data_IF_478569986011
#
_entry.id   IF_478569986011
#
_cell.length_a   1.000
_cell.length_b   1.000
_cell.length_c   1.000
_cell.angle_alpha   90.00
_cell.angle_beta   90.00
_cell.angle_gamma   90.00
#
_symmetry.space_group_name_H-M   'P 1'
#
loop_
_entity.id
_entity.type
_entity.pdbx_description
1 polymer ?
#
# COMPACT_ATOMS: atom_id res chain seq x y z
N UNK A 1 -22.64 9.74 -6.49
CA UNK A 1 -21.72 9.26 -5.42
C UNK A 1 -20.71 8.54 -5.53
N UNK A 2 -19.43 9.38 -5.48
CA UNK A 2 -18.25 8.41 -5.42
C UNK A 2 -17.64 7.37 -4.20
N UNK A 3 -17.44 6.32 -4.48
CA UNK A 3 -16.79 5.16 -3.59
C UNK A 3 -15.70 5.63 -3.19
N UNK A 4 -15.22 5.73 -2.21
CA UNK A 4 -13.62 5.00 -2.12
C UNK A 4 -13.39 3.97 -0.76
N UNK A 5 -12.62 2.96 -1.87
CA UNK A 5 -12.19 1.54 -0.55
C UNK A 5 -10.89 2.12 -1.09
N UNK A 6 -10.56 1.91 1.00
CA UNK A 6 -9.09 2.07 1.27
C UNK A 6 -8.64 1.12 1.86
N UNK A 7 -7.95 0.15 1.37
CA UNK A 7 -7.36 -1.01 2.19
C UNK A 7 -6.06 -1.15 2.54
N UNK A 8 -5.42 -1.41 3.72
CA UNK A 8 -4.62 -1.18 4.46
C UNK A 8 -3.50 -2.27 4.15
N UNK A 9 -2.80 -2.76 4.44
CA UNK A 9 -1.38 -4.16 4.49
C UNK A 9 -1.29 -4.94 5.58
N UNK A 10 -0.26 -5.96 4.60
CA UNK A 10 -0.19 -6.84 5.57
C UNK A 10 -0.10 -6.70 7.21
N UNK A 11 -0.26 -7.54 8.32
CA UNK A 11 -0.08 -7.09 9.60
C UNK A 11 -0.46 -5.63 10.26
N UNK A 12 -1.15 -4.85 9.51
CA UNK A 12 -1.51 -3.67 9.86
C UNK A 12 -3.00 -3.82 9.87
N UNK A 13 -3.32 -2.27 9.97
CA UNK A 13 -5.30 -1.69 9.98
C UNK A 13 -5.25 -1.04 9.80
N UNK A 14 -6.54 -0.55 9.45
CA UNK A 14 -7.19 0.61 8.87
C UNK A 14 -6.31 2.30 9.14
N UNK A 15 -5.56 2.09 10.14
CA UNK A 15 -4.97 3.08 10.81
C UNK A 15 -3.88 3.73 9.40
N UNK A 16 -3.12 2.56 9.25
CA UNK A 16 -2.21 2.52 8.26
C UNK A 16 -2.86 3.45 6.87
N UNK A 17 -3.45 3.35 6.83
CA UNK A 17 -4.61 4.49 5.78
C UNK A 17 -5.14 5.90 5.87
N UNK A 18 -5.12 5.47 7.46
CA UNK A 18 -5.94 6.57 7.91
C UNK A 18 -6.05 7.77 7.45
N UNK A 19 -4.91 8.36 7.32
CA UNK A 19 -4.51 9.74 6.40
C UNK A 19 -5.10 10.26 5.16
N UNK A 20 -5.25 8.79 4.61
CA UNK A 20 -6.11 8.88 2.64
C UNK A 20 -7.31 8.85 3.43
N UNK A 21 -8.07 8.29 4.37
CA UNK A 21 -9.46 8.26 4.86
C UNK A 21 -9.71 9.42 5.05
N UNK A 22 -9.23 9.99 6.27
CA UNK A 22 -9.16 11.83 6.81
C UNK A 22 -9.56 12.72 5.83
N UNK A 23 -7.86 12.46 4.53
CA UNK A 23 -8.22 13.59 3.57
C UNK A 23 -9.47 13.81 2.94
N UNK A 24 -9.81 12.40 2.05
CA UNK A 24 -10.81 11.88 1.22
C UNK A 24 -12.28 12.49 1.66
N UNK A 25 -12.53 12.52 3.13
CA UNK A 25 -13.99 12.85 3.96
C UNK A 25 -14.17 14.25 3.70
N UNK A 26 -13.22 14.78 3.82
CA UNK A 26 -13.62 16.00 3.21
C UNK A 26 -14.62 16.42 2.24
N UNK A 27 -14.46 15.39 1.22
CA UNK A 27 -15.48 15.99 0.11
C UNK A 27 -16.72 15.24 0.19
N UNK A 28 -17.88 16.24 0.53
CA UNK A 28 -19.30 15.69 1.21
C UNK A 28 -20.30 14.42 0.08
N UNK A 29 -19.61 14.56 -1.21
CA UNK A 29 -20.26 13.93 -2.14
C UNK A 29 -19.95 12.49 -1.81
N UNK A 30 -18.28 12.10 -1.43
CA UNK A 30 -17.57 10.73 -1.27
C UNK A 30 -18.09 9.76 0.06
N UNK A 31 -18.36 8.47 -0.71
CA UNK A 31 -18.18 7.48 0.78
C UNK A 31 -17.04 6.49 0.93
N UNK A 32 -16.55 6.42 1.68
CA UNK A 32 -15.00 6.22 2.13
C UNK A 32 -15.38 5.13 3.18
N UNK A 33 -15.35 4.14 3.17
CA UNK A 33 -15.12 2.59 3.10
C UNK A 33 -13.70 1.95 3.56
N UNK A 34 -12.76 1.94 4.61
CA UNK A 34 -12.01 1.54 5.18
C UNK A 34 -11.82 -0.33 6.13
N UNK A 35 -11.85 -1.32 5.37
CA UNK A 35 -12.40 -2.57 5.93
C UNK A 35 -11.19 -2.65 7.18
N UNK A 36 -11.53 -3.27 8.03
CA UNK A 36 -10.26 -4.56 8.61
C UNK A 36 -10.38 -5.45 7.91
N UNK A 37 -9.53 -6.04 7.49
CA UNK A 37 -8.84 -7.38 6.98
C UNK A 37 -8.98 -8.46 7.56
N UNK A 38 -9.56 -9.46 7.52
CA UNK A 38 -9.69 -10.77 8.38
C UNK A 38 -8.14 -11.41 9.15
N UNK A 39 -8.51 -11.34 10.15
CA UNK A 39 -6.92 -11.44 11.23
C UNK A 39 -6.27 -10.19 11.80
N UNK A 40 -6.58 -9.25 11.20
CA UNK A 40 -6.27 -7.65 11.57
C UNK A 40 -6.91 -6.86 12.19
N UNK A 41 -8.36 -7.36 12.88
CA UNK A 41 -9.07 -6.84 14.05
C UNK A 41 -8.07 -6.64 15.09
N UNK A 42 -8.51 -6.02 16.27
CA UNK A 42 -7.82 -5.75 17.65
C UNK A 42 -8.47 -7.52 18.52
N UNK A 43 -7.36 -7.79 18.28
CA UNK A 43 -7.48 -9.35 19.14
C UNK A 43 -7.48 -10.51 18.65
N UNK A 44 -8.10 -9.89 17.09
CA UNK A 44 -7.69 -11.34 15.92
C UNK A 44 -6.08 -11.93 15.74
N UNK A 45 -5.70 -12.83 15.34
CA UNK A 45 -4.91 -13.45 15.41
C UNK A 45 -4.57 -13.88 13.41
N UNK A 46 -3.70 -14.29 13.15
CA UNK A 46 -3.09 -13.78 11.68
C UNK A 46 -2.65 -15.13 11.60
N UNK A 47 -2.75 -16.48 12.38
CA UNK A 47 -2.57 -17.69 12.14
C UNK A 47 -3.24 -18.13 11.30
N UNK A 48 -4.51 -18.10 11.36
CA UNK A 48 -5.31 -18.65 10.64
C UNK A 48 -6.29 -17.27 9.64
N UNK A 49 -5.59 -16.61 9.43
CA UNK A 49 -6.28 -16.05 8.29
C UNK A 49 -5.41 -16.37 6.91
N UNK A 50 -5.82 -16.65 5.81
CA UNK A 50 -5.45 -17.18 4.55
C UNK A 50 -5.81 -15.83 3.52
N UNK A 51 -5.06 -15.98 2.50
CA UNK A 51 -4.93 -14.99 1.56
C UNK A 51 -6.64 -14.96 0.70
N UNK A 52 -6.89 -16.20 0.56
CA UNK A 52 -8.19 -16.22 0.01
C UNK A 52 -9.29 -15.17 1.16
N UNK A 53 -9.35 -15.54 2.05
CA UNK A 53 -10.08 -14.48 3.32
C UNK A 53 -10.38 -13.22 3.01
N UNK A 54 -8.68 -12.60 2.52
CA UNK A 54 -8.43 -11.32 2.28
C UNK A 54 -8.95 -10.57 1.40
N UNK A 55 -8.50 -11.84 0.13
CA UNK A 55 -9.07 -11.73 -1.04
C UNK A 55 -10.52 -11.25 -1.57
N UNK A 56 -11.53 -12.29 -0.65
CA UNK A 56 -12.67 -12.50 -0.72
C UNK A 56 -13.24 -11.46 0.39
N UNK A 57 -12.81 -10.34 1.34
CA UNK A 57 -13.09 -9.31 2.17
C UNK A 57 -13.07 -8.16 1.43
N UNK A 58 -12.21 -7.56 1.07
CA UNK A 58 -11.77 -7.42 -0.61
C UNK A 58 -12.54 -7.03 -1.44
N UNK A 59 -13.06 -7.64 -2.21
CA UNK A 59 -14.10 -8.39 -2.92
C UNK A 59 -15.83 -7.66 -2.26
N UNK A 60 -15.56 -8.41 -1.45
CA UNK A 60 -16.77 -8.19 -0.81
C UNK A 60 -16.90 -6.47 -0.69
N UNK A 61 -16.54 -5.84 0.40
CA UNK A 61 -15.95 -4.92 -0.27
C UNK A 61 -16.19 -3.55 -0.94
N UNK A 62 -15.15 -4.19 -2.28
CA UNK A 62 -15.90 -4.00 -3.33
C UNK A 62 -17.07 -3.50 -3.90
N UNK A 63 -18.13 -4.61 -4.11
CA UNK A 63 -19.08 -5.38 -4.33
C UNK A 63 -20.32 -4.71 -3.69
N UNK A 64 -19.90 -4.43 -2.01
CA UNK A 64 -20.53 -3.51 -1.57
C UNK A 64 -20.76 -1.90 -1.91
N UNK A 65 -19.85 -1.47 -2.19
CA UNK A 65 -19.73 0.11 -2.47
C UNK A 65 -20.58 0.46 -4.03
N UNK A 66 -20.73 -0.68 -5.02
CA UNK A 66 -21.07 -0.60 -5.77
C UNK A 66 -22.73 -0.74 -5.88
N UNK A 67 -22.92 -1.39 -4.50
CA UNK A 67 -24.66 -0.90 -4.43
C UNK A 67 -25.19 0.19 -4.36
N UNK A 68 -24.37 1.30 -3.66
CA UNK A 68 -24.33 3.13 -3.35
C UNK A 68 -23.98 3.74 -4.39
N UNK A 69 -22.74 3.46 -5.02
CA UNK A 69 -21.70 4.16 -5.76
C UNK A 69 -21.65 4.05 -7.56
N UNK A 70 -22.31 5.10 -8.22
CA UNK A 70 -21.81 5.11 -9.43
C UNK A 70 -20.34 4.68 -9.76
N UNK A 71 -19.13 5.71 -9.18
CA UNK A 71 -17.90 5.57 -9.45
C UNK A 71 -16.91 4.77 -7.89
N UNK A 72 -16.23 4.13 -8.23
CA UNK A 72 -15.65 3.42 -7.42
C UNK A 72 -14.33 3.31 -7.61
N UNK A 73 -13.63 4.37 -6.44
CA UNK A 73 -11.81 4.36 -6.43
C UNK A 73 -11.15 3.55 -5.42
N UNK A 74 -10.40 2.56 -5.54
CA UNK A 74 -9.83 1.86 -5.06
C UNK A 74 -8.20 2.36 -4.93
N UNK A 75 -8.10 2.71 -3.08
CA UNK A 75 -6.69 2.89 -2.53
C UNK A 75 -6.39 1.95 -2.08
N UNK A 76 -4.92 1.04 -2.07
CA UNK A 76 -4.29 0.13 -1.67
C UNK A 76 -3.13 0.34 -1.10
N UNK A 77 -2.45 0.06 0.03
CA UNK A 77 -1.36 0.59 0.79
C UNK A 77 -0.33 -0.98 1.06
N UNK A 78 0.47 -1.10 0.34
CA UNK A 78 1.77 -2.29 0.17
C UNK A 78 0.43 -3.88 -0.48
N UNK A 79 0.25 -4.55 0.66
CA UNK A 79 -0.58 -5.88 0.68
C UNK A 79 -1.47 -5.55 0.09
N UNK A 80 -2.87 -4.82 0.79
CA UNK A 80 -3.80 -3.80 0.22
C UNK A 80 -3.59 -2.60 -1.35
N UNK A 81 -2.51 -2.63 -1.45
CA UNK A 81 -2.45 -2.43 -3.34
C UNK A 81 -2.02 -3.86 -4.04
N UNK A 82 -1.67 -4.50 -3.84
CA UNK A 82 -1.83 -5.97 -4.23
C UNK A 82 -3.22 -6.37 -4.42
N UNK A 83 -4.09 -5.90 -3.31
CA UNK A 83 -5.98 -6.51 -3.24
C UNK A 83 -6.39 -5.45 -4.47
N UNK A 84 -5.59 -3.96 -4.73
CA UNK A 84 -6.40 -3.29 -5.23
C UNK A 84 -6.25 -3.62 -6.88
N UNK A 85 -5.01 -4.09 -6.98
CA UNK A 85 -4.51 -4.70 -8.39
C UNK A 85 -5.66 -5.36 -8.43
N UNK A 86 -6.03 -6.65 -8.31
CA UNK A 86 -6.90 -7.66 -8.04
C UNK A 86 -8.85 -6.86 -8.55
N UNK A 87 -8.91 -5.94 -7.72
CA UNK A 87 -10.37 -5.55 -7.65
C UNK A 87 -10.45 -4.90 -9.02
N UNK A 88 -8.89 -3.98 -9.14
CA UNK A 88 -9.39 -3.25 -10.56
C UNK A 88 -9.19 -3.94 -11.84
N UNK A 89 -8.68 -5.07 -11.63
CA UNK A 89 -9.03 -6.36 -13.04
C UNK A 89 -10.58 -6.60 -12.94
N UNK A 90 -11.37 -6.74 -11.81
CA UNK A 90 -12.11 -7.41 -11.87
C UNK A 90 -13.87 -6.74 -12.02
N UNK A 91 -13.33 -5.38 -11.25
CA UNK A 91 -14.85 -4.63 -11.17
C UNK A 91 -14.38 -2.92 -11.91
N UNK A 92 -15.77 -2.75 -12.39
CA UNK A 92 -15.32 -1.41 -12.98
C UNK A 92 -15.21 -0.51 -12.30
N UNK A 93 -13.87 -0.28 -11.59
CA UNK A 93 -13.19 0.34 -10.85
C UNK A 93 -13.03 1.83 -11.97
N UNK A 94 -13.37 3.09 -11.55
CA UNK A 94 -12.82 4.09 -12.35
C UNK A 94 -11.51 4.58 -11.86
N UNK A 95 -10.80 4.27 -11.04
CA UNK A 95 -9.18 4.57 -10.99
C UNK A 95 -8.67 4.06 -9.79
N UNK A 96 -7.02 3.80 -9.20
CA UNK A 96 -6.52 3.22 -8.60
C UNK A 96 -5.62 3.75 -7.92
N UNK A 97 -4.79 3.74 -6.43
CA UNK A 97 -4.16 4.50 -6.38
C UNK A 97 -3.23 3.30 -5.57
N UNK A 98 -1.81 2.99 -5.75
CA UNK A 98 -1.04 1.74 -4.94
C UNK A 98 0.03 2.71 -4.46
N UNK A 99 -0.46 2.56 -3.07
CA UNK A 99 0.59 3.15 -1.95
C UNK A 99 1.85 1.89 -1.59
N UNK A 100 3.07 1.86 -2.15
CA UNK A 100 4.45 1.28 -1.31
C UNK A 100 3.53 -0.28 -2.00
N UNK A 101 3.09 -0.15 -2.77
CA UNK A 101 1.94 -2.27 -2.93
C UNK A 101 3.23 -2.89 -3.58
N UNK A 102 3.17 -3.97 -2.65
CA UNK A 102 4.28 -5.01 -2.85
C UNK A 102 3.73 -6.27 -3.85
N UNK A 103 4.29 -5.69 -4.80
CA UNK A 103 4.54 -6.90 -6.21
C UNK A 103 5.55 -7.38 -6.29
N UNK A 104 6.84 -7.15 -5.49
CA UNK A 104 7.97 -7.64 -4.89
C UNK A 104 8.18 -7.34 -3.90
N UNK A 105 8.48 -7.93 -2.46
CA UNK A 105 8.26 -7.84 -1.11
C UNK A 105 9.79 -8.17 -0.77
N UNK A 106 10.40 -8.11 0.42
CA UNK A 106 11.61 -8.17 0.75
C UNK A 106 12.07 -9.96 1.03
N UNK A 107 12.50 -9.98 0.03
CA UNK A 107 13.13 -11.94 0.04
C UNK A 107 13.18 -12.06 1.47
N UNK A 108 13.13 -12.92 2.45
CA UNK A 108 13.41 -13.90 3.65
C UNK A 108 15.09 -13.42 3.61
N UNK A 109 15.73 -13.91 2.79
CA UNK A 109 17.43 -13.29 2.70
C UNK A 109 17.72 -12.16 2.52
N UNK A 110 17.32 -11.25 2.42
CA UNK A 110 17.29 -9.89 2.48
C UNK A 110 16.98 -9.23 3.60
N UNK A 111 16.06 -9.63 4.63
CA UNK A 111 15.64 -9.72 6.44
C UNK A 111 16.47 -10.53 7.18
N UNK A 112 17.20 -11.51 6.69
CA UNK A 112 18.25 -11.85 6.99
C UNK A 112 19.82 -11.05 7.11
N UNK A 113 19.65 -10.77 5.87
CA UNK A 113 20.59 -9.50 5.27
C UNK A 113 20.35 -8.49 6.61
N UNK A 114 19.30 -7.50 6.69
CA UNK A 114 19.12 -6.62 7.43
C UNK A 114 19.61 -6.86 8.96
N UNK A 115 19.05 -8.22 9.40
CA UNK A 115 18.68 -8.56 10.64
C UNK A 115 20.35 -8.45 10.91
N UNK A 116 21.23 -9.24 10.06
CA UNK A 116 22.88 -9.15 10.36
C UNK A 116 23.51 -7.91 10.31
N UNK A 117 22.83 -6.34 9.83
CA UNK A 117 23.33 -5.50 9.89
C UNK A 117 23.06 -4.60 10.56
N UNK A 118 21.68 -4.99 11.42
CA UNK A 118 21.22 -4.47 12.53
C UNK A 118 22.37 -4.91 14.39
N UNK A 119 22.73 -6.73 13.86
CA UNK A 119 23.31 -7.31 14.67
C UNK A 119 24.56 -6.42 14.80
N UNK A 120 25.32 -6.81 13.79
CA UNK A 120 27.01 -5.79 13.37
C UNK A 120 26.52 -4.01 13.83
N UNK A 121 25.87 -3.83 13.51
CA UNK A 121 25.32 -1.80 14.17
C UNK A 121 25.84 -2.10 15.72
N UNK A 122 24.89 -3.28 16.58
CA UNK A 122 24.58 -3.61 17.89
C UNK A 122 25.94 -3.85 18.52
N UNK A 123 26.69 -4.76 17.61
CA UNK A 123 27.79 -5.03 17.93
C UNK A 123 29.00 -3.74 18.14
N UNK A 124 29.17 -2.94 17.73
CA UNK A 124 29.62 -1.54 16.90
C UNK A 124 29.44 -0.15 17.87
N UNK A 125 28.23 -0.58 18.56
CA UNK A 125 27.74 0.25 19.63
C UNK A 125 26.95 1.62 18.45
N UNK A 126 26.73 1.22 17.00
CA UNK A 126 26.25 2.66 16.54
C UNK A 126 24.82 2.20 16.35
N UNK A 127 23.81 1.37 16.94
CA UNK A 127 22.68 0.91 16.88
C UNK A 127 21.75 1.31 17.62
N UNK A 128 20.90 2.55 17.21
CA UNK A 128 19.59 3.20 17.73
C UNK A 128 18.80 2.25 18.08
N UNK A 129 18.55 1.48 19.08
CA UNK A 129 17.70 1.47 19.47
C UNK A 129 16.30 2.07 20.13
N UNK A 130 16.25 3.10 19.99
CA UNK A 130 15.32 4.21 20.61
C UNK A 130 14.60 4.54 19.35
N UNK A 131 15.12 4.28 18.37
CA UNK A 131 14.42 4.58 16.81
C UNK A 131 13.19 4.02 16.29
N UNK A 132 11.91 4.52 16.73
CA UNK A 132 10.57 3.90 17.04
C UNK A 132 10.35 3.49 15.60
N UNK A 133 10.81 3.52 14.18
CA UNK A 133 10.21 2.70 13.30
C UNK A 133 11.00 0.86 13.58
N UNK A 134 12.26 1.27 13.71
CA UNK A 134 12.96 -0.15 14.19
C UNK A 134 12.72 -0.86 14.98
N UNK A 135 12.07 -0.15 16.36
CA UNK A 135 11.50 -1.23 17.27
C UNK A 135 10.10 -1.08 16.76
N UNK A 136 9.23 -0.64 16.17
CA UNK A 136 8.02 -1.12 15.10
C UNK A 136 8.25 -2.38 14.28
N UNK A 137 9.16 -2.10 13.57
CA UNK A 137 9.35 -3.54 12.36
C UNK A 137 9.78 -4.66 12.86
N UNK A 138 10.44 -4.65 13.93
CA UNK A 138 11.39 -5.85 14.87
C UNK A 138 10.56 -6.79 15.31
N UNK A 139 9.37 -5.47 16.27
CA UNK A 139 8.81 -6.18 16.77
C UNK A 139 7.57 -6.99 15.92
N UNK A 140 7.28 -5.99 14.79
CA UNK A 140 6.03 -6.75 14.21
C UNK A 140 6.85 -8.29 13.07
N UNK A 141 8.03 -8.07 12.75
CA UNK A 141 8.38 -9.44 12.41
C UNK A 141 8.66 -10.47 13.26
N UNK A 142 9.09 -10.54 14.25
CA UNK A 142 8.82 -11.24 15.68
C UNK A 142 7.38 -11.70 16.28
N UNK A 143 6.52 -10.82 15.96
CA UNK A 143 5.15 -11.01 15.78
C UNK A 143 4.87 -11.96 14.91
N UNK A 144 4.85 -11.92 13.64
CA UNK A 144 4.28 -12.82 12.58
C UNK A 144 4.62 -13.56 12.61
N UNK A 145 3.53 -14.70 12.35
CA UNK A 145 3.22 -15.89 12.28
C UNK A 145 4.42 -16.14 11.02
N UNK A 146 4.94 -17.29 10.39
CA UNK A 146 5.38 -17.84 9.64
C UNK A 146 4.50 -18.25 8.30
N UNK A 147 2.90 -19.01 9.02
CA UNK A 147 1.82 -19.29 8.18
C UNK A 147 1.47 -18.06 7.46
N UNK A 148 1.10 -16.66 8.36
CA UNK A 148 0.53 -15.69 8.04
C UNK A 148 1.78 -14.97 6.26
N UNK A 149 2.81 -15.21 6.79
CA UNK A 149 3.72 -14.62 5.68
C UNK A 149 3.43 -15.80 4.19
N UNK A 150 3.59 -16.87 4.93
CA UNK A 150 3.48 -17.97 3.75
C UNK A 150 1.92 -17.54 2.93
N UNK A 151 0.97 -16.99 3.68
CA UNK A 151 -0.21 -17.02 2.76
C UNK A 151 -0.03 -15.62 2.35
N UNK A 152 0.50 -14.67 2.85
CA UNK A 152 0.82 -13.22 2.06
C UNK A 152 1.65 -13.55 0.71
N UNK A 153 2.64 -14.03 0.83
CA UNK A 153 3.19 -15.04 -0.31
C UNK A 153 2.40 -15.21 -1.17
N UNK A 154 1.10 -16.17 -1.44
CA UNK A 154 0.32 -16.73 -2.34
C UNK A 154 -0.49 -15.59 -2.66
N UNK A 155 -0.74 -14.63 -1.70
CA UNK A 155 -1.87 -13.61 -2.09
C UNK A 155 -1.01 -12.93 -3.10
N UNK A 156 0.27 -12.24 -3.38
CA UNK A 156 1.19 -11.61 -3.97
C UNK A 156 1.10 -12.23 -5.27
N UNK A 157 1.61 -13.84 -5.41
CA UNK A 157 1.74 -14.61 -6.08
C UNK A 157 0.23 -14.54 -7.00
N UNK A 158 -0.79 -14.44 -6.42
CA UNK A 158 -2.36 -14.82 -7.08
C UNK A 158 -2.76 -14.04 -7.92
N UNK A 159 -2.53 -12.65 -6.87
CA UNK A 159 -2.92 -11.27 -7.98
C UNK A 159 -1.81 -10.81 -8.82
N UNK A 160 -0.53 -11.28 -8.68
CA UNK A 160 0.34 -10.33 -9.68
C UNK A 160 -0.14 -10.40 -10.93
N UNK A 161 -0.30 -11.52 -11.62
CA UNK A 161 -0.95 -11.77 -12.44
C UNK A 161 -1.98 -10.84 -13.25
N UNK A 162 -2.80 -10.40 -12.73
CA UNK A 162 -3.94 -9.32 -12.93
C UNK A 162 -3.61 -8.14 -13.25
N UNK A 163 -2.26 -7.57 -12.64
CA UNK A 163 -1.46 -6.50 -13.08
C UNK A 163 -1.66 -6.05 -14.28
N UNK A 164 -1.39 -6.70 -15.12
CA UNK A 164 -1.13 -6.62 -16.80
C UNK A 164 -2.94 -5.95 -17.15
N UNK A 165 -3.99 -6.79 -16.55
CA UNK A 165 -5.42 -6.56 -17.17
C UNK A 165 -6.05 -5.17 -16.31
N UNK A 166 -5.18 -4.50 -15.65
CA UNK A 166 -5.25 -2.83 -15.13
C UNK A 166 -5.50 -2.06 -16.12
N UNK A 167 -6.48 -2.00 -16.70
CA UNK A 167 -6.43 -0.27 -17.78
C UNK A 167 -6.97 1.03 -17.71
N UNK A 168 -7.43 0.79 -16.45
CA UNK A 168 -7.86 2.52 -15.82
C UNK A 168 -6.87 3.27 -15.19
N UNK A 169 -7.11 4.92 -14.90
CA UNK A 169 -6.04 5.28 -14.74
C UNK A 169 -5.17 5.13 -13.65
N UNK A 170 -4.08 5.23 -13.07
CA UNK A 170 -3.81 4.93 -12.72
C UNK A 170 -2.20 5.69 -11.52
N UNK A 171 -2.21 5.75 -10.42
CA UNK A 171 -1.24 6.52 -9.90
C UNK A 171 -0.80 5.19 -8.62
N UNK A 172 0.52 5.13 -8.93
CA UNK A 172 1.55 4.31 -8.30
C UNK A 172 2.52 5.32 -7.07
N UNK A 173 2.66 5.26 -6.23
CA UNK A 173 3.00 6.06 -5.26
C UNK A 173 4.46 5.27 -4.18
N UNK A 174 5.99 5.76 -4.08
CA UNK A 174 6.74 4.09 -3.41
C UNK A 174 7.80 5.43 -2.73
N UNK A 175 8.34 5.21 -1.93
CA UNK A 175 9.06 5.86 -1.07
C UNK A 175 10.68 5.09 -1.51
N UNK A 176 11.70 6.01 -1.47
CA UNK A 176 12.48 5.82 -2.04
C UNK A 176 13.65 4.81 -0.86
N UNK A 177 13.15 5.42 0.18
CA UNK A 177 14.03 4.48 1.88
C UNK A 177 12.96 2.98 1.75
N UNK A 178 12.18 2.83 1.19
CA UNK A 178 11.34 1.67 1.46
C UNK A 178 12.37 0.73 1.42
N UNK A 179 12.03 0.02 3.03
CA UNK A 179 13.28 -1.25 3.31
C UNK A 179 12.32 -2.36 2.84
N UNK A 180 11.19 -1.89 2.96
CA UNK A 180 10.23 -3.63 2.80
C UNK A 180 9.75 -4.20 1.40
N UNK A 181 9.63 -2.42 0.59
CA UNK A 181 9.22 -2.63 -0.58
C UNK A 181 9.71 -2.44 -1.37
N UNK A 182 10.64 -2.45 -2.22
CA UNK A 182 11.77 -1.99 -2.72
C UNK A 182 11.07 -1.11 -4.22
N UNK A 183 11.70 -0.10 -4.34
CA UNK A 183 11.77 0.54 -5.11
C UNK A 183 11.24 -0.20 -6.96
N UNK A 184 11.86 -1.03 -6.88
CA UNK A 184 11.71 -2.12 -8.24
C UNK A 184 10.24 -3.03 -7.99
N UNK A 185 9.80 -2.82 -7.14
CA UNK A 185 7.70 -3.28 -6.72
C UNK A 185 7.50 -2.18 -7.97
N UNK A 186 7.55 -0.99 -7.44
CA UNK A 186 6.19 0.30 -8.00
C UNK A 186 6.81 0.47 -9.65
N UNK A 187 7.96 -0.22 -9.78
CA UNK A 187 8.72 -0.50 -11.20
C UNK A 187 8.18 -1.10 -12.28
N UNK A 188 7.88 -2.41 -11.43
CA UNK A 188 7.10 -3.51 -12.22
C UNK A 188 6.19 -3.25 -12.27
N UNK A 189 5.57 -2.82 -11.25
CA UNK A 189 3.43 -2.37 -11.60
C UNK A 189 3.43 -1.21 -12.77
N UNK A 190 4.55 -0.32 -13.09
CA UNK A 190 4.70 0.86 -13.96
C UNK A 190 4.78 0.06 -15.12
N UNK A 191 5.48 -0.56 -15.48
CA UNK A 191 5.91 -1.10 -16.46
C UNK A 191 4.93 -2.36 -16.81
N UNK A 192 4.46 -3.10 -15.78
CA UNK A 192 3.38 -4.11 -16.38
C UNK A 192 2.18 -4.25 -16.35
N UNK A 193 2.07 -2.51 -16.10
CA UNK A 193 -0.15 -2.27 -16.03
C UNK A 193 0.05 -2.00 -17.14
N UNK A 194 -1.74 -2.54 -17.73
CA UNK A 194 -2.30 -2.12 -18.97
C UNK A 194 -2.73 -1.19 -19.36
N UNK A 195 -2.57 -0.06 -18.19
CA UNK A 195 -3.39 1.50 -18.30
C UNK A 195 -2.35 2.08 -19.14
N UNK A 196 -3.20 3.30 -19.90
CA UNK A 196 -2.53 4.12 -21.00
C UNK A 196 -2.16 5.04 -19.87
N UNK A 197 -2.91 5.36 -18.85
CA UNK A 197 -2.82 6.61 -17.96
C UNK A 197 -2.49 6.12 -16.85
N UNK A 198 -1.24 5.78 -16.97
CA UNK A 198 -0.48 5.53 -15.30
C UNK A 198 0.24 6.52 -15.21
N UNK A 199 1.09 6.74 -13.94
CA UNK A 199 1.67 7.84 -13.03
C UNK A 199 2.58 7.19 -12.37
N UNK A 200 3.93 7.57 -12.14
CA UNK A 200 4.83 6.51 -10.60
C UNK A 200 5.66 7.97 -10.25
N UNK A 201 5.13 7.91 -8.66
CA UNK A 201 5.74 8.90 -8.23
C UNK A 201 6.57 8.25 -6.90
N UNK A 202 7.64 9.21 -6.79
CA UNK A 202 8.66 8.57 -5.78
C UNK A 202 8.86 9.78 -5.17
N UNK A 203 8.97 9.00 -3.82
CA UNK A 203 9.41 10.18 -2.79
C UNK A 203 10.74 9.68 -1.38
N UNK A 204 11.33 10.68 -2.35
CA UNK A 204 12.86 10.47 -1.91
C UNK A 204 12.94 10.09 0.18
N UNK A 205 12.43 11.01 0.86
CA UNK A 205 12.69 10.92 2.10
C UNK A 205 11.57 10.08 3.22
N UNK A 206 10.85 9.41 2.23
CA UNK A 206 9.43 8.66 2.70
C UNK A 206 10.52 6.97 2.56
N UNK A 207 10.09 6.42 3.51
CA UNK A 207 9.88 5.17 4.01
C UNK A 207 8.91 4.22 3.53
N UNK A 208 8.18 2.83 3.86
CA UNK A 208 7.21 2.09 3.59
C UNK A 208 6.16 3.02 3.90
N UNK A 209 5.99 3.47 4.86
CA UNK A 209 4.37 4.21 5.46
C UNK A 209 4.38 5.54 5.08
N UNK A 210 4.13 5.69 3.82
CA UNK A 210 3.72 7.15 3.00
C UNK A 210 3.27 8.04 3.58
N UNK A 211 2.28 7.60 4.28
CA UNK A 211 0.99 8.68 4.87
C UNK A 211 1.25 8.60 6.31
N UNK A 212 2.58 8.34 6.97
CA UNK A 212 2.94 8.84 8.15
C UNK A 212 4.37 9.72 8.25
N UNK A 213 4.95 9.42 6.94
CA UNK A 213 6.55 9.78 6.79
C UNK A 213 6.07 10.92 6.57
N UNK A 214 7.68 12.11 5.94
CA UNK A 214 7.91 13.49 6.25
C UNK A 214 7.68 13.77 4.79
N UNK A 215 7.22 13.52 3.57
CA UNK A 215 6.18 13.61 2.69
C UNK A 215 4.88 13.54 3.03
N UNK A 216 4.14 12.83 3.89
CA UNK A 216 2.86 12.73 4.46
C UNK A 216 1.94 13.79 3.59
N UNK A 217 1.90 15.40 3.85
CA UNK A 217 1.30 16.01 2.61
C UNK A 217 1.35 16.10 1.65
N UNK A 218 2.41 16.03 1.00
CA UNK A 218 2.50 15.54 -0.69
C UNK A 218 1.92 14.56 -1.25
N UNK A 219 2.19 12.93 -0.43
CA UNK A 219 1.63 11.74 -0.59
C UNK A 219 -0.23 12.53 -1.21
N UNK A 220 -0.53 13.25 -0.11
CA UNK A 220 -2.13 12.76 0.24
C UNK A 220 -2.63 14.29 -0.95
N UNK A 221 -1.78 15.00 -1.31
CA UNK A 221 -2.01 16.06 -2.27
C UNK A 221 -2.01 15.51 -3.90
N UNK A 222 -0.60 14.67 -3.43
CA UNK A 222 -0.65 14.50 -4.98
C UNK A 222 -1.97 13.06 -5.41
N UNK A 223 -2.56 11.94 -4.35
CA UNK A 223 -3.31 11.52 -4.84
C UNK A 223 -4.49 11.97 -4.48
N UNK A 224 -4.74 13.09 -3.73
CA UNK A 224 -6.40 13.59 -4.18
C UNK A 224 -6.29 14.37 -5.50
N UNK A 225 -5.55 15.29 -5.76
CA UNK A 225 -5.26 15.43 -7.06
C UNK A 225 -5.33 14.93 -8.11
N UNK A 226 -5.24 13.47 -8.13
CA UNK A 226 -5.16 12.45 -9.38
C UNK A 226 -7.07 11.98 -9.48
N UNK A 227 -7.16 11.58 -7.88
CA UNK A 227 -8.61 11.29 -8.12
C UNK A 227 -9.91 12.28 -8.59
N UNK A 228 -9.52 13.94 -8.30
CA UNK A 228 -10.18 14.80 -8.67
C UNK A 228 -10.12 15.13 -10.57
N UNK A 229 -8.97 14.48 -10.66
CA UNK A 229 -8.38 15.46 -12.22
C UNK A 229 -7.75 16.49 -12.42
N UNK A 230 -6.97 16.69 -11.37
CA UNK A 230 -6.93 18.01 -11.34
C UNK A 230 -5.40 18.15 -11.90
N UNK A 231 -4.81 18.35 -13.14
CA UNK A 231 -3.78 18.34 -13.82
C UNK A 231 -3.14 19.49 -13.76
N UNK A 232 -2.39 19.40 -12.46
CA UNK A 232 -1.12 20.30 -12.40
C UNK A 232 -0.09 19.56 -13.19
N UNK A 233 1.00 20.31 -13.58
CA UNK A 233 2.12 18.84 -14.34
C UNK A 233 2.86 19.68 -12.55
N UNK A 234 3.61 18.27 -12.36
CA UNK A 234 4.68 18.81 -11.12
C UNK A 234 5.76 19.49 -11.60
N UNK A 235 5.79 20.52 -10.98
CA UNK A 235 6.93 21.12 -10.68
C UNK A 235 8.44 20.53 -9.92
N UNK A 236 8.92 20.08 -11.07
CA UNK A 236 10.23 19.62 -10.67
C UNK A 236 11.18 20.49 -9.91
N UNK A 237 10.91 20.49 -8.58
CA UNK A 237 11.48 21.32 -7.93
C UNK A 237 13.19 21.34 -8.59
N UNK A 238 12.91 22.96 -9.09
CA UNK A 238 14.21 23.82 -9.62
C UNK A 238 15.66 24.00 -8.37
N UNK A 239 16.86 23.05 -8.59
CA UNK A 239 17.99 23.43 -7.52
C UNK A 239 17.91 24.57 -7.48
N UNK A 240 17.41 25.03 -5.91
CA UNK A 240 17.99 26.47 -5.84
C UNK A 240 19.21 26.08 -5.33
N UNK A 241 20.28 26.98 -6.09
CA UNK A 241 22.10 26.65 -5.90
C UNK A 241 22.33 27.93 -4.87
#
# INVERSE_FOLDING_TARGET
MIGCLCLHGFTGAPWEVEPVVKKLKKNKDWLIYSPTLPGHGPGDDLKGATYKAWIYAADKACAELFKYCEKVYVIGFSMGGMLACYLSARYPVEKVVLLGAAAYYVNPPQLLKDFKIAAEARLKGTFNKEDPWYQFYSKKIQETPLTAVYEFTKAVKTVRPFVKEITIPSLIMQGELDGLVPVKSAEYLFENMGSREKRLYLYKDSRHYLCHGPDKKRVLDDLERFLKNENKPRIQGGNET
#
